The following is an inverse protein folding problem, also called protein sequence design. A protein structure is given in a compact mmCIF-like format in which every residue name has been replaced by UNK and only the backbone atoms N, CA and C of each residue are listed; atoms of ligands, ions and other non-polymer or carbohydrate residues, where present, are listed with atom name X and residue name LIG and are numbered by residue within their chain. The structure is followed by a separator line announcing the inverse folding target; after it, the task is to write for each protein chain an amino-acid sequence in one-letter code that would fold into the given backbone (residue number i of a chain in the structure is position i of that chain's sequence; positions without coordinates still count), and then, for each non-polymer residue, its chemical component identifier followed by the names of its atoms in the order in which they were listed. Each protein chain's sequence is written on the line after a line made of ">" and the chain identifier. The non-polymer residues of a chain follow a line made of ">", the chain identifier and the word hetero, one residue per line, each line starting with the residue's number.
data_IF_147346598038
#
_entry.id   IF_147346598038
#
_cell.length_a   1.000
_cell.length_b   1.000
_cell.length_c   1.000
_cell.angle_alpha   90.00
_cell.angle_beta   90.00
_cell.angle_gamma   90.00
#
_symmetry.space_group_name_H-M   'P 1'
#
loop_
_entity.id
_entity.type
_entity.pdbx_description
1 polymer ?
#
# COMPACT_ATOMS: atom_id res chain seq x y z
N UNK A 1 5.76 -5.16 15.27
CA UNK A 1 5.24 -3.98 14.72
C UNK A 1 5.21 -2.69 16.01
N UNK A 2 4.11 -3.46 17.18
CA UNK A 2 3.39 -2.42 18.07
C UNK A 2 4.53 -1.98 19.00
N UNK A 3 5.92 -3.00 19.52
CA UNK A 3 7.00 -2.02 19.88
C UNK A 3 7.62 -1.49 19.58
N UNK A 4 8.07 -1.46 18.47
CA UNK A 4 8.36 -0.80 17.21
C UNK A 4 7.95 0.53 17.23
N UNK A 5 6.48 0.75 17.01
CA UNK A 5 5.65 2.17 17.00
C UNK A 5 5.93 2.66 18.49
N UNK A 6 5.72 1.66 19.55
CA UNK A 6 5.66 2.65 20.94
C UNK A 6 7.03 3.36 20.75
N UNK A 7 8.28 2.80 20.46
CA UNK A 7 9.00 3.35 20.70
C UNK A 7 9.61 4.63 20.05
N UNK A 8 8.34 4.72 19.21
CA UNK A 8 8.89 6.44 17.93
C UNK A 8 9.45 5.99 16.94
N UNK A 9 9.82 4.96 16.73
CA UNK A 9 10.36 4.11 15.42
C UNK A 9 9.47 4.27 14.24
N UNK A 10 9.88 4.17 13.25
CA UNK A 10 9.30 3.89 11.74
C UNK A 10 9.20 2.61 11.36
N UNK A 11 8.30 1.67 11.89
CA UNK A 11 8.12 0.17 11.25
C UNK A 11 8.05 -0.01 9.79
N UNK A 12 9.08 0.20 9.08
CA UNK A 12 9.26 -0.80 7.66
C UNK A 12 9.43 -1.81 7.77
N UNK A 13 8.28 -2.85 7.26
CA UNK A 13 8.20 -4.68 7.31
C UNK A 13 8.81 -4.49 5.68
N UNK A 14 9.36 -5.74 5.54
CA UNK A 14 9.76 -6.11 4.15
C UNK A 14 9.66 -7.95 4.17
N UNK A 15 8.55 -8.01 3.21
CA UNK A 15 7.40 -9.14 3.23
C UNK A 15 8.78 -10.39 3.12
N UNK A 16 7.77 -11.83 3.58
CA UNK A 16 7.33 -12.56 2.23
C UNK A 16 5.45 -12.31 2.19
N UNK A 17 4.54 -12.84 1.58
CA UNK A 17 3.32 -12.68 1.39
C UNK A 17 2.65 -11.88 1.78
N UNK A 18 1.40 -11.26 1.15
CA UNK A 18 0.91 -10.39 1.76
C UNK A 18 -0.12 -10.92 3.01
N UNK A 19 0.05 -11.97 4.06
CA UNK A 19 -0.48 -12.26 5.17
C UNK A 19 0.08 -11.37 6.13
N UNK A 20 1.24 -11.34 6.07
CA UNK A 20 1.64 -10.18 6.95
C UNK A 20 1.52 -9.11 7.19
N UNK A 21 0.95 -8.30 6.43
CA UNK A 21 0.08 -7.14 6.70
C UNK A 21 -1.11 -7.01 7.36
N UNK A 22 -2.12 -8.29 7.65
CA UNK A 22 -2.57 -8.09 8.78
C UNK A 22 -2.41 -7.68 10.22
N UNK A 23 -0.94 -8.62 10.53
CA UNK A 23 -0.30 -8.81 11.59
C UNK A 23 0.21 -7.24 11.92
N UNK A 24 1.08 -6.54 10.88
CA UNK A 24 1.73 -5.81 10.42
C UNK A 24 0.76 -4.20 11.04
N UNK A 25 0.03 -4.07 10.47
CA UNK A 25 -1.09 -3.26 10.54
C UNK A 25 -2.26 -3.50 12.11
N UNK A 26 -2.35 -4.43 12.06
CA UNK A 26 -2.84 -4.23 13.77
C UNK A 26 -1.99 -4.29 14.79
N UNK A 27 -0.75 -4.76 14.61
CA UNK A 27 0.03 -4.39 15.38
C UNK A 27 0.45 -2.88 15.69
N UNK A 28 0.36 -2.32 14.49
CA UNK A 28 -0.19 -0.26 14.39
C UNK A 28 -1.24 0.24 15.23
N UNK A 29 -2.23 -0.41 15.07
CA UNK A 29 -3.54 -0.02 15.31
C UNK A 29 -3.23 -0.49 16.88
N UNK A 30 -2.96 -1.67 17.77
CA UNK A 30 -2.35 -1.40 18.67
C UNK A 30 -1.65 -0.45 19.71
N UNK A 31 -1.05 -0.10 19.17
CA UNK A 31 0.24 1.30 19.78
C UNK A 31 -0.40 2.67 19.59
N UNK A 32 -1.42 3.01 18.34
CA UNK A 32 -2.05 3.76 17.97
C UNK A 32 -3.59 4.43 17.79
N UNK A 33 -3.98 3.40 17.97
CA UNK A 33 -6.31 3.31 18.52
C UNK A 33 -6.27 2.29 17.30
N UNK A 34 -7.46 1.52 17.68
CA UNK A 34 -8.36 0.93 16.96
C UNK A 34 -8.90 1.50 16.12
N UNK A 35 -9.43 1.08 14.82
CA UNK A 35 -10.51 1.91 13.97
C UNK A 35 -9.90 3.84 14.11
N UNK A 36 -9.04 4.15 13.97
CA UNK A 36 -8.00 5.00 14.00
C UNK A 36 -6.75 5.22 12.52
N UNK A 37 -6.52 3.86 12.11
CA UNK A 37 -5.39 4.04 11.15
C UNK A 37 -6.47 4.11 9.97
N UNK A 38 -6.13 5.20 8.70
CA UNK A 38 -6.50 4.86 7.48
C UNK A 38 -5.31 3.67 6.90
N UNK A 39 -5.35 3.20 5.50
CA UNK A 39 -5.15 2.27 5.07
C UNK A 39 -4.79 2.82 3.83
N UNK A 40 -3.62 2.68 3.27
CA UNK A 40 -3.33 2.74 1.89
C UNK A 40 -2.93 1.50 1.33
N UNK A 41 -3.31 0.69 0.57
CA UNK A 41 -3.09 -0.64 -0.12
C UNK A 41 -2.68 -0.50 -1.52
N UNK A 42 -1.46 -0.70 -2.23
CA UNK A 42 -1.14 -0.71 -3.36
C UNK A 42 -0.72 -2.23 -3.92
N UNK A 43 -2.00 -2.92 -4.72
CA UNK A 43 -1.89 -3.92 -4.97
C UNK A 43 -3.06 -4.22 -6.21
N UNK A 44 -2.29 -5.25 -7.41
CA UNK A 44 -3.64 -6.04 -8.43
C UNK A 44 -4.70 -6.38 -7.91
N UNK A 45 -4.79 -7.23 -6.64
CA UNK A 45 -5.42 -7.79 -5.72
C UNK A 45 -6.39 -7.08 -4.63
N UNK A 46 -7.33 -7.41 -4.94
CA UNK A 46 -8.28 -6.70 -3.29
C UNK A 46 -7.87 -7.79 -2.03
N UNK A 47 -7.47 -8.68 -2.15
CA UNK A 47 -7.00 -9.41 -0.70
C UNK A 47 -8.20 -9.53 0.71
N UNK A 48 -9.31 -9.61 -0.20
CA UNK A 48 -10.39 -9.59 1.16
C UNK A 48 -11.38 -10.97 0.70
N UNK A 49 -10.58 -12.13 0.31
CA UNK A 49 -11.29 -13.22 0.48
C UNK A 49 -11.74 -13.74 1.98
N UNK A 50 -12.88 -14.20 2.00
CA UNK A 50 -13.43 -14.94 3.12
C UNK A 50 -12.75 -16.42 3.69
N UNK A 51 -13.28 -17.29 2.76
CA UNK A 51 -12.19 -18.13 3.01
C UNK A 51 -11.75 -19.13 1.70
N UNK A 52 -10.58 -19.61 1.45
CA UNK A 52 -9.97 -20.00 -0.23
C UNK A 52 -9.45 -21.01 0.36
N UNK A 53 -9.35 -22.55 -0.43
CA UNK A 53 -9.36 -23.87 -0.17
C UNK A 53 -9.35 -24.37 1.03
N UNK A 54 -10.46 -23.84 2.52
CA UNK A 54 -11.23 -23.95 3.56
C UNK A 54 -10.20 -23.32 4.35
N UNK A 55 -8.98 -22.72 4.39
CA UNK A 55 -7.69 -21.60 5.22
C UNK A 55 -8.86 -20.54 5.30
N UNK A 56 -8.75 -19.76 6.41
CA UNK A 56 -9.33 -18.40 6.89
C UNK A 56 -8.17 -17.39 6.70
N UNK A 57 -7.09 -17.85 6.06
CA UNK A 57 -5.38 -17.25 6.72
C UNK A 57 -4.84 -17.69 5.26
N UNK A 58 -4.50 -16.86 4.26
CA UNK A 58 -3.61 -16.99 3.16
C UNK A 58 -3.51 -15.66 2.96
N UNK A 59 -2.53 -15.25 1.62
CA UNK A 59 -2.15 -14.37 1.12
C UNK A 59 -3.44 -13.67 0.54
N UNK A 60 -4.34 -13.97 -0.28
CA UNK A 60 -5.70 -13.10 -0.67
C UNK A 60 -6.51 -13.11 0.84
N UNK A 61 -6.80 -13.26 1.56
CA UNK A 61 -7.56 -12.45 2.64
C UNK A 61 -7.28 -11.77 3.57
N UNK A 62 -5.96 -11.15 4.13
CA UNK A 62 -5.75 -10.62 4.92
C UNK A 62 -6.41 -9.19 5.57
N UNK A 63 -6.87 -8.25 4.14
CA UNK A 63 -7.55 -6.98 4.28
C UNK A 63 -8.95 -7.37 5.09
N UNK A 64 -9.63 -7.97 4.48
CA UNK A 64 -10.51 -8.75 5.39
C UNK A 64 -10.67 -9.22 6.80
N UNK A 65 -9.76 -9.84 7.18
CA UNK A 65 -8.83 -10.08 8.55
C UNK A 65 -8.92 -8.65 9.30
N UNK A 66 -8.19 -7.65 8.63
CA UNK A 66 -7.66 -6.67 9.38
C UNK A 66 -9.30 -5.80 9.68
N UNK A 67 -10.31 -5.69 8.43
CA UNK A 67 -11.74 -4.80 8.79
C UNK A 67 -12.21 -5.50 9.63
N UNK A 68 -12.54 -6.78 9.49
CA UNK A 68 -13.58 -7.84 10.51
C UNK A 68 -12.65 -7.43 12.16
N UNK A 69 -11.47 -7.25 12.12
CA UNK A 69 -10.64 -7.57 13.87
C UNK A 69 -11.63 -5.79 14.11
N UNK A 70 -11.83 -5.17 13.45
CA UNK A 70 -11.74 -3.12 13.98
C UNK A 70 -10.56 -3.29 14.24
N UNK A 71 -9.41 -3.43 13.37
CA UNK A 71 -7.95 -2.40 13.96
C UNK A 71 -8.48 -1.55 12.85
N UNK A 72 -9.05 -1.30 11.81
CA UNK A 72 -9.00 -0.36 10.45
C UNK A 72 -10.46 -0.48 10.52
N UNK A 73 -11.06 0.70 9.75
CA UNK A 73 -12.26 0.83 9.39
C UNK A 73 -12.30 0.63 8.37
N UNK A 74 -13.29 -0.27 7.41
CA UNK A 74 -13.57 -0.32 5.68
C UNK A 74 -13.26 1.28 4.95
N UNK A 75 -13.95 2.20 5.33
CA UNK A 75 -14.05 3.44 5.18
C UNK A 75 -12.94 4.28 4.98
N UNK A 76 -12.19 3.41 5.64
CA UNK A 76 -10.57 4.05 5.59
C UNK A 76 -9.38 3.23 4.88
N UNK A 77 -9.83 2.45 4.43
CA UNK A 77 -9.41 1.73 3.63
C UNK A 77 -9.42 1.87 2.18
N UNK A 78 -8.57 1.95 1.65
CA UNK A 78 -8.37 2.53 0.23
C UNK A 78 -7.13 1.90 -0.81
N UNK A 79 -7.41 1.15 -2.02
CA UNK A 79 -7.19 0.18 -2.85
C UNK A 79 -6.65 1.48 -3.85
N UNK A 80 -5.86 0.74 -4.29
CA UNK A 80 -5.02 1.39 -5.58
C UNK A 80 -4.61 0.58 -6.40
N UNK A 81 -4.49 0.26 -7.77
CA UNK A 81 -3.80 -0.75 -9.05
C UNK A 81 -4.94 -1.60 -9.33
N UNK A 82 -5.71 -1.86 -8.65
CA UNK A 82 -6.95 -3.02 -9.05
C UNK A 82 -7.38 -3.55 -10.15
N UNK A 83 -6.87 -4.68 -10.77
CA UNK A 83 -7.43 -5.07 -12.19
C UNK A 83 -7.35 -6.80 -12.07
N UNK A 84 -7.38 -7.30 -12.80
CA UNK A 84 -7.95 -8.87 -13.07
C UNK A 84 -9.35 -8.96 -12.72
N UNK A 85 -9.11 -10.73 -13.07
CA UNK A 85 -10.95 -11.40 -13.29
C UNK A 85 -11.45 -10.98 -11.66
N UNK A 86 -10.75 -11.06 -10.15
CA UNK A 86 -11.17 -11.53 -9.37
C UNK A 86 -10.83 -10.45 -8.57
N UNK A 87 -11.99 -10.12 -7.31
CA UNK A 87 -12.91 -11.27 -6.54
C UNK A 87 -14.47 -11.51 -6.94
N UNK A 88 -14.94 -12.08 -6.54
CA UNK A 88 -16.33 -12.54 -7.01
C UNK A 88 -17.63 -11.62 -6.00
N UNK A 89 -18.41 -11.29 -7.19
CA UNK A 89 -20.09 -10.56 -6.47
C UNK A 89 -20.05 -10.77 -5.28
N UNK A 90 -19.92 -11.81 -4.52
CA UNK A 90 -20.49 -11.54 -2.75
C UNK A 90 -19.18 -10.78 -2.23
N UNK A 91 -17.36 -10.81 -2.71
CA UNK A 91 -16.95 -10.27 -2.13
C UNK A 91 -17.29 -8.62 -2.49
N UNK A 92 -16.89 -8.23 -3.36
CA UNK A 92 -17.69 -6.85 -3.98
C UNK A 92 -18.40 -6.31 -3.50
N UNK A 93 -19.79 -6.90 -3.23
CA UNK A 93 -20.72 -6.77 -2.12
C UNK A 93 -20.17 -6.65 -0.56
N UNK A 94 -19.71 -7.42 -0.27
CA UNK A 94 -19.05 -7.24 1.39
C UNK A 94 -18.25 -5.43 1.49
N UNK A 95 -17.16 -5.54 0.67
CA UNK A 95 -16.41 -4.60 0.44
C UNK A 95 -17.14 -3.08 0.48
N UNK A 96 -18.16 -3.15 -0.72
CA UNK A 96 -19.09 -2.22 -0.89
C UNK A 96 -19.67 -2.17 0.54
N UNK A 97 -20.20 -2.74 1.12
CA UNK A 97 -20.90 -2.91 2.58
C UNK A 97 -20.29 -2.54 3.74
N UNK A 98 -18.80 -2.50 3.79
CA UNK A 98 -17.37 -2.23 4.33
C UNK A 98 -17.07 -0.39 4.15
N UNK A 99 -17.81 0.12 2.78
CA UNK A 99 -17.88 1.67 2.48
C UNK A 99 -16.37 1.67 2.15
N UNK A 100 -15.45 0.75 1.70
CA UNK A 100 -14.02 0.54 1.16
C UNK A 100 -14.01 1.26 -0.24
N UNK A 101 -13.29 1.42 -0.37
CA UNK A 101 -13.06 2.87 -1.45
C UNK A 101 -11.76 2.01 -2.56
N UNK A 102 -11.84 1.22 -3.79
CA UNK A 102 -10.98 0.76 -4.61
C UNK A 102 -10.96 1.76 -5.89
N UNK A 103 -9.43 1.53 -6.02
CA UNK A 103 -9.35 2.46 -7.55
C UNK A 103 -8.56 1.45 -8.78
N UNK A 104 -9.68 1.20 -9.30
CA UNK A 104 -9.26 0.15 -10.71
C UNK A 104 -8.08 0.64 -11.38
N UNK A 105 -7.23 -0.11 -11.66
CA UNK A 105 -6.41 0.09 -13.09
C UNK A 105 -7.14 1.19 -14.28
N UNK A 106 -8.45 1.08 -15.06
CA UNK A 106 -9.45 1.48 -15.75
C UNK A 106 -9.48 3.35 -15.24
N UNK A 107 -10.09 3.19 -13.75
CA UNK A 107 -9.84 4.35 -13.10
C UNK A 107 -9.33 5.29 -13.55
N UNK A 108 -7.89 5.01 -12.76
CA UNK A 108 -6.35 5.45 -12.45
C UNK A 108 -6.01 5.88 -14.39
N UNK A 109 -5.93 5.52 -15.17
CA UNK A 109 -5.60 5.85 -16.41
C UNK A 109 -6.82 7.13 -17.08
N UNK A 110 -8.06 6.65 -16.70
CA UNK A 110 -8.85 7.88 -17.52
C UNK A 110 -9.21 8.66 -16.60
N UNK A 111 -8.83 8.79 -15.39
CA UNK A 111 -8.65 10.46 -14.17
C UNK A 111 -7.52 10.41 -13.88
N UNK A 112 -6.61 9.96 -14.81
CA UNK A 112 -5.11 10.51 -13.76
C UNK A 112 -4.87 10.14 -12.59
N UNK A 113 -3.86 9.02 -12.19
CA UNK A 113 -2.85 8.83 -11.11
C UNK A 113 -2.51 9.94 -10.25
N UNK A 114 -2.39 11.54 -10.11
CA UNK A 114 -2.24 12.43 -9.51
C UNK A 114 -3.55 12.71 -8.92
N UNK A 115 -4.80 12.73 -9.35
CA UNK A 115 -6.26 12.99 -9.02
C UNK A 115 -6.66 11.95 -8.33
N UNK A 116 -6.18 10.64 -8.36
CA UNK A 116 -6.99 9.69 -7.66
C UNK A 116 -5.91 9.70 -6.33
N UNK A 117 -4.77 9.78 -6.71
CA UNK A 117 -3.58 9.88 -5.22
C UNK A 117 -4.37 11.15 -3.94
N UNK A 118 -4.76 11.89 -4.47
CA UNK A 118 -5.42 13.51 -3.79
C UNK A 118 -6.23 12.83 -2.88
N UNK A 119 -7.41 11.87 -4.10
CA UNK A 119 -8.71 11.45 -3.01
C UNK A 119 -8.19 10.31 -1.95
N UNK A 120 -7.19 9.39 -2.31
CA UNK A 120 -7.07 8.41 -1.33
C UNK A 120 -5.96 9.21 0.03
N UNK A 121 -5.12 9.78 -0.34
CA UNK A 121 -4.76 10.84 1.02
C UNK A 121 -5.89 11.73 1.72
N UNK A 122 -6.72 12.37 0.90
CA UNK A 122 -7.90 12.91 1.73
C UNK A 122 -8.51 12.11 2.60
N UNK A 123 -9.10 10.84 2.03
CA UNK A 123 -9.63 9.97 2.57
C UNK A 123 -8.80 9.44 3.40
N UNK A 124 -8.12 8.46 3.33
CA UNK A 124 -6.83 7.79 4.67
C UNK A 124 -6.83 8.70 5.66
N UNK A 125 -7.02 9.74 5.17
CA UNK A 125 -6.29 10.85 6.88
C UNK A 125 -7.67 11.43 7.72
N UNK A 126 -8.67 11.44 6.71
CA UNK A 126 -9.97 11.44 7.54
C UNK A 126 -10.22 11.28 8.69
N UNK A 127 -10.75 11.86 9.68
CA UNK A 127 -10.68 11.21 11.43
C UNK A 127 -10.01 9.84 11.66
N UNK A 128 -8.55 10.11 11.13
CA UNK A 128 -7.53 8.92 11.08
C UNK A 128 -6.05 9.81 11.93
N UNK A 129 -5.73 9.24 12.91
CA UNK A 129 -4.48 9.52 13.47
C UNK A 129 -2.94 9.03 12.95
N UNK A 130 -3.00 8.40 11.73
CA UNK A 130 -1.86 8.04 10.59
C UNK A 130 -2.16 6.82 9.66
N UNK A 131 -1.69 6.91 8.76
CA UNK A 131 -1.61 5.89 7.58
C UNK A 131 -1.03 4.82 7.32
N UNK A 132 -0.99 3.38 7.70
CA UNK A 132 -0.60 2.58 6.93
C UNK A 132 -0.14 2.56 5.56
N UNK A 133 0.65 2.66 4.99
CA UNK A 133 1.09 1.80 3.59
C UNK A 133 1.19 0.65 3.48
N UNK A 134 0.41 0.15 2.81
CA UNK A 134 1.07 -1.49 2.02
C UNK A 134 1.20 -1.42 0.87
N UNK A 135 2.90 -1.91 0.23
CA UNK A 135 2.60 -1.88 -1.15
C UNK A 135 2.94 -3.54 -1.34
N UNK A 136 2.30 -4.01 -2.15
CA UNK A 136 2.42 -4.89 -3.03
C UNK A 136 2.97 -4.78 -3.85
N UNK A 137 4.62 -5.23 -4.26
CA UNK A 137 5.26 -5.36 -5.87
C UNK A 137 4.28 -5.50 -7.14
N UNK A 138 3.32 -6.32 -6.67
CA UNK A 138 2.62 -6.89 -8.01
C UNK A 138 1.20 -5.77 -8.42
N UNK A 139 1.32 -4.76 -7.92
CA UNK A 139 0.87 -3.24 -8.49
C UNK A 139 1.37 -3.12 -9.46
N UNK A 140 2.43 -3.57 -10.13
CA UNK A 140 3.45 -2.69 -11.03
C UNK A 140 3.10 -3.63 -12.04
N UNK A 141 3.61 -3.40 -13.01
CA UNK A 141 3.18 -4.07 -14.31
C UNK A 141 4.62 -5.23 -14.50
N UNK A 142 3.96 -6.39 -15.07
CA UNK A 142 5.16 -7.34 -14.62
C UNK A 142 6.15 -7.61 -15.75
N UNK A 143 5.89 -6.52 -16.70
CA UNK A 143 7.30 -6.28 -17.44
C UNK A 143 8.47 -5.23 -16.38
N UNK A 144 7.79 -4.98 -15.15
CA UNK A 144 9.28 -4.11 -14.51
C UNK A 144 9.17 -4.76 -13.33
N UNK A 145 8.14 -6.05 -12.91
CA UNK A 145 7.79 -6.14 -11.34
C UNK A 145 7.35 -7.97 -11.47
N UNK A 146 7.93 -8.49 -12.44
CA UNK A 146 8.05 -10.22 -12.87
C UNK A 146 8.35 -10.75 -11.84
N UNK A 147 8.93 -10.62 -10.88
CA UNK A 147 9.22 -11.18 -9.14
C UNK A 147 8.27 -11.67 -8.59
N UNK A 148 6.97 -11.97 -8.40
CA UNK A 148 6.30 -12.20 -7.68
C UNK A 148 5.09 -13.50 -7.71
N UNK A 149 4.16 -14.04 -6.89
CA UNK A 149 3.55 -15.39 -7.35
C UNK A 149 2.26 -14.87 -8.46
N UNK A 150 1.67 -13.43 -7.88
CA UNK A 150 0.62 -13.49 -9.06
C UNK A 150 0.79 -12.06 -9.94
N UNK A 151 1.49 -12.17 -10.66
CA UNK A 151 1.36 -11.21 -11.76
C UNK A 151 0.13 -11.10 -12.70
N UNK A 152 0.08 -9.69 -13.09
CA UNK A 152 -1.50 -9.20 -13.33
C UNK A 152 -0.72 -8.01 -14.58
N UNK A 153 -0.83 -8.14 -15.79
CA UNK A 153 -1.08 -7.24 -17.10
C UNK A 153 -1.56 -6.10 -16.86
N UNK A 154 -0.78 -4.68 -17.75
CA UNK A 154 -1.79 -3.63 -17.24
C UNK A 154 -1.47 -2.94 -16.46
N UNK A 155 -0.40 -3.25 -14.99
CA UNK A 155 -0.01 -2.77 -14.02
C UNK A 155 0.25 -1.05 -13.81
N UNK A 156 0.12 0.06 -12.94
CA UNK A 156 1.36 1.03 -13.04
C UNK A 156 2.77 0.88 -13.25
N UNK A 157 3.58 1.82 -13.73
CA UNK A 157 4.97 1.94 -14.16
C UNK A 157 5.65 1.96 -12.90
N UNK A 158 6.96 1.47 -12.86
CA UNK A 158 7.93 1.67 -12.00
C UNK A 158 7.88 3.27 -11.23
N UNK A 159 8.02 3.99 -12.20
CA UNK A 159 8.07 5.62 -12.38
C UNK A 159 6.74 5.64 -11.24
N UNK A 160 5.73 5.37 -11.63
CA UNK A 160 4.68 5.86 -11.22
C UNK A 160 4.37 5.35 -9.64
N UNK A 161 4.83 4.12 -9.27
CA UNK A 161 4.62 4.11 -8.13
C UNK A 161 5.72 4.55 -7.01
N UNK A 162 6.79 4.95 -7.30
CA UNK A 162 7.79 5.30 -6.61
C UNK A 162 7.27 6.76 -6.09
N UNK A 163 6.93 7.35 -7.06
CA UNK A 163 5.95 9.00 -7.05
C UNK A 163 5.06 8.96 -6.32
N UNK A 164 3.96 7.66 -6.23
CA UNK A 164 3.08 7.28 -5.37
C UNK A 164 3.40 7.81 -4.19
N UNK A 165 4.47 6.51 -3.93
CA UNK A 165 4.74 6.49 -2.25
C UNK A 165 5.41 7.63 -1.87
N UNK A 166 5.97 8.18 -2.50
CA UNK A 166 7.23 9.47 -2.63
C UNK A 166 5.98 10.66 -1.79
N UNK A 167 5.00 10.96 -2.65
CA UNK A 167 3.62 12.25 -2.52
C UNK A 167 3.25 12.16 -1.05
N UNK A 168 2.46 10.32 -1.48
CA UNK A 168 2.00 9.99 0.32
C UNK A 168 2.96 10.21 1.31
N UNK A 169 3.75 10.10 1.33
CA UNK A 169 4.91 10.16 2.24
C UNK A 169 4.72 11.31 2.43
N UNK A 170 5.20 11.88 1.92
CA UNK A 170 5.77 13.62 2.14
C UNK A 170 3.97 14.57 2.83
N UNK A 171 2.44 14.23 1.81
CA UNK A 171 1.55 14.68 2.13
C UNK A 171 0.56 13.76 3.50
N UNK A 172 0.67 12.78 3.38
CA UNK A 172 0.33 12.27 4.64
C UNK A 172 0.80 11.93 6.33
N UNK A 173 0.59 11.49 6.82
CA UNK A 173 0.99 11.29 8.59
C UNK A 173 1.33 9.29 8.31
N UNK A 174 1.83 8.87 7.22
CA UNK A 174 2.40 7.72 7.05
C UNK A 174 3.56 7.71 8.40
N UNK A 175 3.07 6.20 9.30
CA UNK A 175 3.03 6.05 11.08
C UNK A 175 3.41 4.62 10.80
N UNK A 176 3.51 4.16 9.72
CA UNK A 176 4.25 2.29 9.34
C UNK A 176 4.06 2.60 7.46
N UNK A 177 4.67 1.01 7.22
CA UNK A 177 4.48 0.63 6.08
C UNK A 177 5.34 -0.86 5.68
N UNK A 178 4.83 -1.39 4.77
CA UNK A 178 5.40 -2.44 4.54
C UNK A 178 5.63 -3.22 2.83
N UNK A 179 6.35 -3.69 1.91
CA UNK A 179 6.77 -4.17 1.05
C UNK A 179 6.64 -5.42 1.23
N UNK A 180 5.66 -5.95 -0.16
CA UNK A 180 5.27 -7.30 -0.21
C UNK A 180 5.72 -8.21 -1.39
N UNK A 181 5.35 -9.54 -1.43
CA UNK A 181 5.46 -9.89 -2.74
C UNK A 181 6.74 -10.66 -3.54
N UNK A 182 7.18 -9.35 -2.92
CA UNK A 182 9.07 -9.99 -3.98
C UNK A 182 9.42 -11.08 -3.69
N UNK A 183 9.24 -12.16 -4.80
CA UNK A 183 9.39 -13.77 -5.38
C UNK A 183 10.56 -13.84 -5.88
N UNK A 184 12.64 -13.82 -5.61
CA UNK A 184 13.28 -13.78 -5.72
C UNK A 184 13.25 -14.93 -6.85
N UNK A 185 12.60 -16.33 -6.74
CA UNK A 185 12.55 -17.38 -7.75
C UNK A 185 12.43 -17.02 -9.11
N UNK A 186 11.21 -15.99 -9.07
CA UNK A 186 10.74 -15.11 -10.38
C UNK A 186 11.15 -14.13 -10.51
N UNK A 187 12.15 -13.42 -9.96
CA UNK A 187 12.47 -12.38 -10.42
C UNK A 187 13.78 -12.44 -11.10
N UNK A 188 13.66 -12.43 -12.49
CA UNK A 188 14.72 -12.11 -13.66
C UNK A 188 15.85 -10.91 -13.23
N UNK A 189 17.26 -10.84 -13.11
CA UNK A 189 18.09 -9.50 -13.54
C UNK A 189 17.73 -9.13 -11.65
N UNK A 190 17.07 -9.53 -10.37
CA UNK A 190 17.12 -8.87 -9.61
C UNK A 190 15.61 -7.62 -9.85
N UNK A 191 15.18 -6.91 -10.56
CA UNK A 191 14.18 -6.09 -10.79
C UNK A 191 13.30 -6.05 -9.97
N UNK A 192 12.87 -6.64 -9.47
CA UNK A 192 11.71 -6.51 -8.62
C UNK A 192 12.07 -6.40 -7.22
N UNK A 193 13.03 -7.13 -6.94
CA UNK A 193 14.06 -6.63 -5.60
C UNK A 193 14.24 -5.40 -5.73
N UNK A 194 15.08 -4.76 -6.61
CA UNK A 194 15.49 -3.73 -7.03
C UNK A 194 14.42 -2.55 -6.58
N UNK A 195 13.35 -2.90 -7.84
CA UNK A 195 12.30 -1.66 -7.54
C UNK A 195 11.60 -1.82 -5.75
N UNK A 196 11.56 -2.85 -4.95
CA UNK A 196 10.78 -3.08 -3.70
C UNK A 196 12.02 -2.10 -2.81
N UNK A 197 13.15 -2.39 -3.18
CA UNK A 197 13.98 -1.56 -2.31
C UNK A 197 13.86 -0.11 -2.26
N UNK A 198 13.36 0.63 -3.76
CA UNK A 198 13.33 1.53 -4.41
C UNK A 198 12.16 2.63 -3.52
N UNK A 199 11.37 1.46 -3.44
CA UNK A 199 9.74 1.82 -2.77
C UNK A 199 10.12 2.18 -1.68
N UNK A 200 11.21 1.24 -0.60
CA UNK A 200 11.20 1.49 1.22
C UNK A 200 12.13 2.67 0.63
N UNK A 201 12.63 3.21 0.56
CA UNK A 201 14.06 4.22 0.40
C UNK A 201 13.35 5.75 -0.06
N UNK A 202 12.03 5.45 -1.21
CA UNK A 202 11.14 6.24 -1.36
C UNK A 202 10.38 7.03 -0.04
N UNK A 203 10.05 6.02 0.72
CA UNK A 203 9.36 6.57 2.18
C UNK A 203 10.05 7.01 2.47
N UNK A 204 11.64 6.35 3.10
CA UNK A 204 12.26 7.07 4.00
C UNK A 204 12.70 8.24 3.69
N UNK A 205 12.90 8.21 2.50
CA UNK A 205 14.15 10.03 2.12
C UNK A 205 12.67 10.81 2.25
N UNK A 206 11.62 10.70 2.04
CA UNK A 206 10.25 11.25 1.95
C UNK A 206 10.23 11.46 3.23
N UNK A 207 10.36 10.47 4.65
CA UNK A 207 10.34 11.48 5.92
C UNK A 207 11.27 11.71 6.47
N UNK A 208 12.71 11.89 5.62
CA UNK A 208 13.71 12.48 6.22
C UNK A 208 14.28 13.98 6.09
N UNK A 209 13.35 13.80 4.13
CA UNK A 209 12.52 15.30 3.97
C UNK A 209 11.66 16.07 4.70
N UNK A 210 10.50 15.25 5.40
CA UNK A 210 10.12 16.25 6.06
C UNK A 210 10.47 16.83 7.57
N UNK A 211 10.88 15.99 8.05
CA UNK A 211 11.81 16.03 9.37
C UNK A 211 12.61 17.26 9.15
N UNK A 212 13.53 17.36 7.99
CA UNK A 212 14.28 18.45 7.60
C UNK A 212 13.11 19.54 7.39
N UNK A 213 11.88 19.96 7.32
CA UNK A 213 11.04 20.80 6.79
C UNK A 213 11.30 21.71 5.69
N UNK A 214 12.40 21.00 4.88
CA UNK A 214 12.78 21.23 3.38
C UNK A 214 11.41 21.47 2.65
N UNK A 215 11.25 22.47 1.58
CA UNK A 215 9.87 21.49 0.67
C UNK A 215 10.45 20.66 -0.29
N UNK A 216 9.81 20.00 -0.77
CA UNK A 216 9.68 18.95 -1.85
C UNK A 216 9.20 20.03 -3.10
N UNK A 217 9.98 20.33 -3.84
CA UNK A 217 9.48 20.22 -5.66
C UNK A 217 9.71 19.49 -6.70
N UNK A 218 9.19 18.91 -6.74
CA UNK A 218 9.77 17.71 -7.74
C UNK A 218 9.87 18.25 -9.42
N UNK A 219 9.43 19.73 -9.33
CA UNK A 219 9.69 20.28 -10.74
C UNK A 219 11.12 21.09 -10.66
N UNK A 220 11.45 21.40 -9.28
CA UNK A 220 13.12 21.94 -9.23
C UNK A 220 14.00 21.28 -9.63
N UNK A 221 15.33 21.78 -10.47
CA UNK A 221 16.34 21.43 -11.10
C UNK A 221 16.65 21.23 -10.16
N UNK A 222 17.90 19.91 -9.95
CA UNK A 222 18.60 19.25 -9.10
C UNK A 222 20.04 20.36 -8.54
N UNK A 223 20.26 21.11 -9.54
CA UNK A 223 21.35 21.95 -9.04
C UNK A 223 21.07 23.47 -8.96
N UNK A 224 19.84 23.53 -8.93
CA UNK A 224 19.11 24.75 -8.41
C UNK A 224 19.55 25.62 -7.23
N UNK A 225 19.95 26.48 -6.72
CA UNK A 225 20.54 26.96 -5.73
C UNK A 225 21.75 25.89 -4.99
N UNK A 226 22.97 25.23 -6.37
CA UNK A 226 24.01 24.69 -5.31
C UNK A 226 25.25 25.52 -6.13
#
# INVERSE_FOLDING_TARGET
>A
VEEVSKSGAFPLVIGGDHTITWPNATGLARARGWGRLGVIHFDAHADTGNVTFGSLVGHGQPMRRLIESGAVRGDRFLQVGLRGYWPEAETLSWMAAQGMRSFEMSEITTKGLANCLDEVIRRATDDCDGVFLSVDVDVVDPGSAPGTGTPEPGGLTSREVLDAVRKITLEAPVIGMDVVEVSPPYDHADITALLASRVALEALSALAKKQSGQKHDPGQPLLSNR
#
